data_IF_557980777063
#
_entry.id   IF_557980777063
#
_cell.length_a   1.000
_cell.length_b   1.000
_cell.length_c   1.000
_cell.angle_alpha   90.00
_cell.angle_beta   90.00
_cell.angle_gamma   90.00
#
_symmetry.space_group_name_H-M   'P 1'
#
loop_
_entity.id
_entity.type
_entity.pdbx_description
1 polymer ?
#
# COMPACT_ATOMS: atom_id res chain seq x y z
N UNK A 1 7.61 -7.37 6.45
CA UNK A 1 8.64 -8.05 5.98
C UNK A 1 10.23 -8.25 6.26
N UNK A 2 11.14 -7.08 6.42
CA UNK A 2 12.11 -6.81 6.70
C UNK A 2 12.07 -7.09 8.35
N UNK A 3 11.39 -6.57 8.83
CA UNK A 3 11.35 -7.32 10.72
C UNK A 3 11.16 -8.41 10.95
N UNK A 4 10.48 -8.79 9.84
CA UNK A 4 10.69 -10.26 10.40
C UNK A 4 12.12 -11.46 9.70
N UNK A 5 12.68 -10.68 8.90
CA UNK A 5 13.89 -11.64 8.58
C UNK A 5 15.01 -11.16 9.86
N UNK A 6 14.88 -10.06 10.76
CA UNK A 6 15.35 -10.00 11.32
C UNK A 6 15.57 -11.20 12.81
N UNK A 7 14.46 -11.50 12.70
CA UNK A 7 13.67 -12.66 13.55
C UNK A 7 13.91 -13.84 12.92
N UNK A 8 14.32 -14.29 11.69
CA UNK A 8 14.71 -15.45 10.72
C UNK A 8 13.33 -16.27 10.53
N UNK A 9 12.39 -14.93 10.24
CA UNK A 9 11.15 -15.11 9.17
C UNK A 9 11.77 -15.77 7.42
N UNK A 10 10.90 -16.84 6.98
CA UNK A 10 11.03 -16.36 5.51
C UNK A 10 10.32 -15.49 4.66
N UNK A 11 10.75 -14.86 3.29
CA UNK A 11 10.27 -13.67 2.92
C UNK A 11 8.63 -13.94 2.82
N UNK A 12 8.42 -15.03 2.75
CA UNK A 12 6.99 -15.66 2.21
C UNK A 12 6.01 -15.26 3.67
N UNK A 13 6.83 -16.26 4.50
CA UNK A 13 5.97 -16.03 5.65
C UNK A 13 5.84 -14.82 6.42
N UNK A 14 7.06 -13.62 6.46
CA UNK A 14 7.36 -12.59 6.85
C UNK A 14 6.32 -11.85 5.97
N UNK A 15 5.63 -12.18 4.93
CA UNK A 15 4.78 -10.84 4.49
C UNK A 15 3.02 -11.66 4.29
N UNK A 16 2.94 -12.99 4.44
CA UNK A 16 1.62 -13.34 4.86
C UNK A 16 1.15 -12.35 6.21
N UNK A 17 2.26 -12.77 7.01
CA UNK A 17 1.83 -12.00 8.52
C UNK A 17 1.91 -10.53 8.41
N UNK A 18 2.20 -9.84 7.54
CA UNK A 18 2.40 -8.68 7.28
C UNK A 18 1.02 -8.18 6.72
N UNK A 19 0.36 -8.99 5.91
CA UNK A 19 -0.99 -8.98 5.25
C UNK A 19 -1.98 -9.25 6.34
N UNK A 20 -2.03 -9.97 7.22
CA UNK A 20 -2.96 -10.17 7.93
C UNK A 20 -2.64 -9.17 9.03
N UNK A 21 -1.81 -8.27 9.66
CA UNK A 21 -1.42 -7.31 10.47
C UNK A 21 -1.94 -6.27 9.82
N UNK A 22 -1.87 -5.84 8.55
CA UNK A 22 -2.12 -4.63 7.60
C UNK A 22 -3.70 -4.72 7.60
N UNK A 23 -4.67 -5.85 8.15
CA UNK A 23 -5.96 -5.92 8.25
C UNK A 23 -6.60 -4.35 9.68
N UNK A 24 -6.28 -5.13 10.72
CA UNK A 24 -5.98 -4.44 11.77
C UNK A 24 -5.56 -2.79 11.77
N UNK A 25 -4.85 -2.67 11.48
CA UNK A 25 -3.75 -1.62 11.24
C UNK A 25 -4.71 -0.54 10.23
N UNK A 26 -4.96 -0.96 8.88
CA UNK A 26 -5.19 0.18 8.19
C UNK A 26 -6.67 0.49 8.52
N UNK A 27 -7.66 -0.74 8.72
CA UNK A 27 -8.65 -0.60 9.17
C UNK A 27 -8.80 0.53 10.52
N UNK A 28 -7.79 0.27 11.39
CA UNK A 28 -8.30 1.57 12.58
C UNK A 28 -7.69 2.64 11.99
N UNK A 29 -6.12 3.07 11.02
CA UNK A 29 -5.85 4.01 10.55
C UNK A 29 -7.12 5.08 10.24
N UNK A 30 -7.31 4.30 8.75
CA UNK A 30 -8.78 4.53 7.75
C UNK A 30 -9.86 5.19 8.68
N UNK A 31 -10.15 4.35 10.01
CA UNK A 31 -11.28 4.84 11.25
C UNK A 31 -11.30 6.51 11.76
N UNK A 32 -9.62 6.61 12.56
CA UNK A 32 -9.13 7.29 12.37
C UNK A 32 -9.06 8.55 11.69
N UNK A 33 -8.56 8.68 10.47
CA UNK A 33 -8.40 9.54 9.04
C UNK A 33 -9.94 9.36 8.80
N UNK A 34 -11.31 9.16 9.33
CA UNK A 34 -12.49 9.45 9.08
C UNK A 34 -12.96 10.95 9.82
N UNK A 35 -12.26 11.18 10.62
CA UNK A 35 -12.12 12.17 11.55
C UNK A 35 -12.40 13.56 11.10
N UNK A 36 -10.82 13.48 10.68
CA UNK A 36 -10.74 14.39 9.82
C UNK A 36 -10.99 14.81 8.24
N UNK A 37 -12.13 13.85 7.51
CA UNK A 37 -12.85 14.26 6.91
C UNK A 37 -14.42 14.76 7.25
N UNK A 38 -14.79 14.95 8.27
CA UNK A 38 -15.90 15.68 9.11
C UNK A 38 -15.95 17.18 8.45
N UNK A 39 -14.79 17.57 7.52
CA UNK A 39 -14.36 19.09 7.39
C UNK A 39 -14.57 19.15 6.16
N UNK A 40 -14.69 17.95 5.09
CA UNK A 40 -14.70 18.02 3.74
C UNK A 40 -16.07 18.11 3.16
N UNK A 41 -16.66 18.40 2.25
CA UNK A 41 -18.09 18.45 1.77
C UNK A 41 -18.30 17.78 1.03
N UNK A 42 -18.48 16.44 2.07
CA UNK A 42 -19.49 15.33 0.76
C UNK A 42 -20.48 15.21 0.16
N UNK A 43 -20.14 15.83 -1.17
CA UNK A 43 -21.12 15.57 -2.06
C UNK A 43 -21.49 14.24 -2.45
N UNK A 44 -23.26 14.07 -2.69
CA UNK A 44 -23.39 12.72 -2.98
C UNK A 44 -22.74 12.40 -4.20
N UNK A 45 -22.46 12.68 -4.90
CA UNK A 45 -21.24 12.53 -5.99
C UNK A 45 -20.28 11.84 -5.40
N UNK A 46 -19.27 12.53 -4.54
CA UNK A 46 -17.98 12.19 -3.93
C UNK A 46 -18.14 11.10 -3.64
N UNK A 47 -19.17 10.79 -2.97
CA UNK A 47 -19.76 8.95 -1.73
C UNK A 47 -19.70 8.79 -3.09
N UNK A 48 -20.44 8.80 -3.98
CA UNK A 48 -20.19 7.67 -5.01
C UNK A 48 -19.28 7.15 -5.67
N UNK A 49 -18.36 8.55 -5.89
CA UNK A 49 -16.93 7.60 -6.38
C UNK A 49 -15.54 7.19 -5.19
N UNK A 50 -16.32 7.25 -4.17
CA UNK A 50 -15.38 6.76 -3.00
C UNK A 50 -15.54 5.15 -2.77
N UNK A 51 -17.35 4.94 -2.99
CA UNK A 51 -17.67 3.57 -2.96
C UNK A 51 -16.93 2.85 -4.25
N UNK A 52 -17.06 3.33 -5.38
CA UNK A 52 -16.46 2.66 -6.55
C UNK A 52 -15.19 2.32 -6.45
N UNK A 53 -14.54 3.23 -5.79
CA UNK A 53 -13.23 3.45 -5.82
C UNK A 53 -12.45 2.16 -4.67
N UNK A 54 -13.50 2.32 -3.35
CA UNK A 54 -13.49 1.60 -2.42
C UNK A 54 -13.47 0.11 -3.31
N UNK A 55 -15.04 -0.32 -4.25
CA UNK A 55 -14.72 -1.94 -4.44
C UNK A 55 -13.36 -2.34 -5.80
N UNK A 56 -13.47 -1.26 -6.55
CA UNK A 56 -12.05 -1.34 -7.35
C UNK A 56 -10.80 -1.58 -6.98
N UNK A 57 -10.41 -0.70 -6.15
CA UNK A 57 -9.13 -1.16 -4.96
C UNK A 57 -9.35 -2.15 -4.44
N UNK A 58 -10.46 -3.01 -3.55
CA UNK A 58 -10.42 -4.41 -2.46
C UNK A 58 -10.16 -5.59 -3.75
N UNK A 59 -11.06 -5.41 -4.97
CA UNK A 59 -10.98 -6.27 -6.40
C UNK A 59 -9.48 -6.30 -6.69
N UNK A 60 -9.15 -5.44 -6.90
CA UNK A 60 -7.23 -5.72 -7.32
C UNK A 60 -6.68 -5.96 -5.99
N UNK A 61 -6.86 -5.88 -5.00
CA UNK A 61 -6.14 -5.53 -3.94
C UNK A 61 -6.05 -7.35 -3.86
N UNK A 62 -7.20 -8.21 -3.58
CA UNK A 62 -7.32 -9.83 -3.48
C UNK A 62 -6.48 -10.11 -5.24
N UNK A 63 -6.98 -9.98 -6.28
CA UNK A 63 -5.97 -10.08 -6.77
C UNK A 63 -4.15 -10.24 -6.99
N UNK A 64 -4.13 -8.89 -6.76
CA UNK A 64 -2.02 -8.75 -6.58
C UNK A 64 -1.48 -9.56 -5.55
N UNK A 65 -2.77 -9.77 -4.32
CA UNK A 65 -1.84 -10.22 -2.80
C UNK A 65 -1.84 -11.51 -3.42
N UNK A 66 -2.39 -12.41 -4.04
CA UNK A 66 -2.07 -14.02 -4.84
C UNK A 66 -1.07 -14.00 -5.35
N UNK A 67 -0.99 -12.96 -6.40
CA UNK A 67 0.28 -12.95 -7.33
C UNK A 67 1.53 -12.43 -6.81
N UNK A 68 1.88 -12.04 -6.08
CA UNK A 68 2.82 -11.28 -5.01
C UNK A 68 3.24 -12.16 -3.70
N UNK A 69 2.51 -12.97 -3.56
CA UNK A 69 3.07 -14.09 -2.92
C UNK A 69 3.63 -15.08 -3.64
N UNK A 70 2.91 -15.53 -4.82
CA UNK A 70 3.62 -16.07 -5.71
C UNK A 70 4.68 -15.47 -6.18
N UNK A 71 4.99 -14.32 -6.71
CA UNK A 71 6.18 -13.72 -7.19
C UNK A 71 7.43 -13.91 -5.77
N UNK A 72 7.16 -13.39 -4.68
CA UNK A 72 8.01 -14.08 -3.26
C UNK A 72 8.38 -15.62 -3.02
N UNK A 73 7.81 -16.01 -3.89
CA UNK A 73 8.20 -17.83 -3.72
C UNK A 73 9.13 -17.96 -4.48
N UNK A 74 9.26 -17.01 -5.70
CA UNK A 74 9.88 -17.35 -6.90
C UNK A 74 11.55 -16.72 -7.16
N UNK A 75 11.33 -15.54 -6.46
CA UNK A 75 12.14 -14.42 -6.99
C UNK A 75 12.48 -13.47 -5.77
N UNK A 76 13.74 -12.99 -5.59
CA UNK A 76 13.72 -11.91 -4.15
C UNK A 76 13.41 -10.59 -4.31
N UNK A 77 12.89 -10.15 -3.19
CA UNK A 77 12.31 -9.16 -2.89
C UNK A 77 13.68 -7.83 -3.44
N UNK A 78 14.59 -7.89 -3.91
CA UNK A 78 15.06 -7.01 -4.10
C UNK A 78 14.88 -6.03 -5.47
N UNK A 79 13.71 -6.61 -6.39
CA UNK A 79 13.63 -6.19 -7.47
C UNK A 79 12.50 -5.36 -6.99
N UNK A 80 11.26 -5.57 -5.74
CA UNK A 80 10.96 -4.18 -5.19
C UNK A 80 11.89 -2.84 -4.99
N UNK A 81 13.22 -3.40 -4.24
CA UNK A 81 14.02 -2.52 -3.69
C UNK A 81 14.60 -1.19 -4.52
N UNK A 82 15.01 -2.25 -5.70
CA UNK A 82 15.82 -1.35 -6.67
C UNK A 82 14.64 -0.71 -7.79
N UNK A 83 13.57 -0.82 -7.74
CA UNK A 83 12.21 -0.21 -7.52
C UNK A 83 12.19 0.86 -7.32
N UNK A 84 12.10 0.88 -5.76
CA UNK A 84 12.11 1.95 -4.93
C UNK A 84 12.52 2.93 -4.57
N UNK A 85 14.01 2.49 -5.37
CA UNK A 85 15.12 3.85 -5.42
C UNK A 85 15.05 4.21 -6.32
N UNK A 86 14.47 3.98 -7.12
CA UNK A 86 14.43 4.45 -8.60
C UNK A 86 13.43 5.83 -9.31
N UNK A 87 12.04 5.21 -8.21
CA UNK A 87 11.46 5.96 -8.11
C UNK A 87 11.55 7.25 -6.95
N UNK A 88 11.80 6.99 -6.14
CA UNK A 88 12.51 7.94 -5.18
C UNK A 88 13.41 9.32 -5.31
N UNK A 89 14.45 8.65 -6.47
CA UNK A 89 15.25 9.34 -7.01
C UNK A 89 14.13 10.81 -8.19
N UNK A 90 13.62 10.01 -8.73
CA UNK A 90 12.02 10.80 -9.83
C UNK A 90 12.13 12.13 -8.74
N UNK A 91 10.89 11.69 -7.59
CA UNK A 91 10.35 12.02 -6.87
C UNK A 91 11.11 13.14 -6.26
N UNK A 92 12.23 12.60 -6.04
CA UNK A 92 13.34 13.98 -5.63
C UNK A 92 13.64 15.01 -6.67
N UNK A 93 13.80 14.66 -8.28
CA UNK A 93 14.60 15.78 -9.01
C UNK A 93 12.88 16.09 -9.20
N UNK A 94 11.80 15.79 -8.87
CA UNK A 94 10.52 16.56 -9.66
C UNK A 94 10.18 17.46 -8.72
N UNK A 95 10.58 17.17 -7.04
CA UNK A 95 10.16 18.19 -6.37
C UNK A 95 11.03 19.05 -6.03
N UNK A 96 12.76 18.75 -6.37
CA UNK A 96 13.64 19.76 -7.11
C UNK A 96 13.20 21.39 -7.72
N UNK A 97 13.08 20.27 -9.05
CA UNK A 97 11.80 21.20 -10.05
C UNK A 97 10.54 21.84 -10.19
N UNK A 98 9.93 21.81 -8.71
CA UNK A 98 8.54 22.65 -8.82
C UNK A 98 7.63 22.29 -9.07
N UNK A 99 7.57 21.44 -10.04
CA UNK A 99 6.78 20.39 -10.71
C UNK A 99 5.61 20.48 -10.24
N UNK A 100 5.52 19.39 -8.78
CA UNK A 100 4.85 18.83 -7.98
C UNK A 100 4.38 19.78 -6.90
N UNK A 101 4.53 21.55 -6.61
CA UNK A 101 4.56 22.14 -5.26
C UNK A 101 3.71 23.02 -5.97
#
# INVERSE_FOLDING_TARGET
IIGGWTVGMTTVAAADFTFFLAIPTMFGASLYGMHDATDLNLTGFSILLLIIGFIVAFLVALFVVKKFIGFLKKKPLRVFGSYRIIVGVIMVVLSLTHLLV
#
